data_IF_001853702184
#
_entry.id   IF_001853702184
#
_cell.length_a   1.000
_cell.length_b   1.000
_cell.length_c   1.000
_cell.angle_alpha   90.00
_cell.angle_beta   90.00
_cell.angle_gamma   90.00
#
_symmetry.space_group_name_H-M   'P 1'
#
loop_
_entity.id
_entity.type
_entity.pdbx_description
1 polymer ?
#
# COMPACT_ATOMS: atom_id res chain seq x y z
N UNK A 1 -5.92 6.56 -22.40
CA UNK A 1 -4.87 5.52 -22.78
C UNK A 1 -5.87 4.38 -23.57
N UNK A 2 -5.16 3.92 -24.18
CA UNK A 2 -5.66 2.65 -25.26
C UNK A 2 -5.51 1.31 -24.57
N UNK A 3 -5.86 0.30 -25.43
CA UNK A 3 -5.77 -1.21 -24.49
C UNK A 3 -4.05 -1.21 -24.50
N UNK A 4 -3.15 -1.07 -25.66
CA UNK A 4 -1.74 -1.29 -25.61
C UNK A 4 -1.24 -0.87 -24.82
N UNK A 5 -1.64 0.48 -24.37
CA UNK A 5 -0.54 0.62 -22.99
C UNK A 5 -1.18 0.52 -22.12
N UNK A 6 -1.94 -0.56 -21.28
CA UNK A 6 -2.50 -0.89 -20.18
C UNK A 6 -2.06 -2.44 -19.97
N UNK A 7 -1.67 -2.84 -21.13
CA UNK A 7 -1.17 -4.28 -21.27
C UNK A 7 -0.22 -4.91 -20.33
N UNK A 8 1.23 -3.66 -20.45
CA UNK A 8 2.36 -3.94 -19.42
C UNK A 8 1.99 -3.60 -18.22
N UNK A 9 1.54 -2.60 -17.82
CA UNK A 9 0.72 -1.89 -16.96
C UNK A 9 -0.08 -3.02 -15.61
N UNK A 10 -0.84 -4.04 -16.44
CA UNK A 10 -1.90 -5.31 -16.00
C UNK A 10 -0.96 -6.17 -15.69
N UNK A 11 -0.01 -6.32 -16.37
CA UNK A 11 0.59 -7.82 -16.50
C UNK A 11 1.94 -7.36 -15.08
N UNK A 12 2.81 -6.05 -15.14
CA UNK A 12 3.45 -5.70 -14.02
C UNK A 12 2.92 -5.84 -12.29
N UNK A 13 1.39 -4.84 -12.48
CA UNK A 13 0.51 -4.87 -11.48
C UNK A 13 0.26 -6.29 -11.10
N UNK A 14 -0.31 -7.30 -11.88
CA UNK A 14 -0.57 -8.73 -11.33
C UNK A 14 0.42 -9.15 -11.07
N UNK A 15 2.16 -8.97 -11.60
CA UNK A 15 3.40 -9.51 -11.23
C UNK A 15 3.78 -9.44 -10.16
N UNK A 16 3.51 -8.22 -9.30
CA UNK A 16 3.44 -7.35 -8.24
C UNK A 16 2.18 -8.41 -7.31
N UNK A 17 1.28 -8.10 -7.19
CA UNK A 17 0.30 -8.85 -6.66
C UNK A 17 0.90 -10.46 -6.61
N UNK A 18 0.79 -10.98 -7.14
CA UNK A 18 1.22 -12.59 -6.90
C UNK A 18 2.13 -13.46 -6.31
N UNK A 19 3.25 -12.48 -7.27
CA UNK A 19 4.54 -12.86 -7.09
C UNK A 19 5.37 -12.29 -6.11
N UNK A 20 5.23 -10.61 -5.69
CA UNK A 20 5.60 -10.04 -4.90
C UNK A 20 4.63 -10.02 -3.60
N UNK A 21 3.28 -9.49 -3.29
CA UNK A 21 2.52 -9.43 -2.33
C UNK A 21 2.09 -10.74 -1.09
N UNK A 22 1.67 -11.62 -2.47
CA UNK A 22 1.41 -13.16 -1.69
C UNK A 22 2.66 -13.84 -1.04
N UNK A 23 3.53 -13.89 -1.33
CA UNK A 23 4.81 -14.34 -0.49
C UNK A 23 5.43 -13.49 0.39
N UNK A 24 5.12 -12.27 0.66
CA UNK A 24 5.52 -11.36 1.59
C UNK A 24 4.08 -11.48 2.46
N UNK A 25 3.23 -12.05 2.07
CA UNK A 25 2.14 -11.89 3.30
C UNK A 25 2.08 -13.26 3.62
N UNK A 26 2.65 -13.92 3.04
CA UNK A 26 3.08 -15.72 3.93
C UNK A 26 4.33 -15.61 4.59
N UNK A 27 5.14 -14.86 4.09
CA UNK A 27 5.99 -14.35 5.09
C UNK A 27 5.76 -14.10 6.85
N UNK A 28 4.99 -12.86 6.27
CA UNK A 28 4.45 -11.56 7.63
C UNK A 28 3.80 -12.73 8.52
N UNK A 29 2.71 -13.35 7.77
CA UNK A 29 1.87 -14.59 8.55
C UNK A 29 2.68 -15.53 9.37
N UNK A 30 3.76 -15.44 9.08
CA UNK A 30 4.90 -16.58 9.57
C UNK A 30 5.66 -15.76 10.88
N UNK A 31 6.12 -14.80 10.54
CA UNK A 31 6.65 -13.62 11.06
C UNK A 31 5.80 -13.29 12.87
N UNK A 32 4.24 -12.97 12.37
CA UNK A 32 3.55 -12.73 13.01
C UNK A 32 3.13 -13.82 14.14
N UNK A 33 3.18 -15.29 13.05
CA UNK A 33 2.62 -16.36 14.13
C UNK A 33 4.07 -16.95 15.39
N UNK A 34 5.31 -16.83 14.75
CA UNK A 34 6.49 -16.70 15.24
C UNK A 34 6.41 -15.67 17.20
N UNK A 35 6.70 -14.89 16.38
CA UNK A 35 5.78 -13.72 17.91
C UNK A 35 4.95 -13.97 18.74
N UNK A 36 3.77 -14.05 18.10
CA UNK A 36 1.98 -14.19 18.63
C UNK A 36 1.52 -13.19 18.10
N UNK A 37 0.74 -13.62 18.30
CA UNK A 37 -1.19 -12.85 17.88
C UNK A 37 -2.19 -13.17 18.20
N UNK A 38 -3.09 -12.13 18.13
CA UNK A 38 -4.29 -12.52 19.00
C UNK A 38 -5.18 -13.74 17.87
N UNK A 39 -5.21 -15.05 18.29
CA UNK A 39 -5.84 -15.98 17.27
C UNK A 39 -7.10 -16.50 18.02
N UNK A 40 -7.75 -15.66 18.56
CA UNK A 40 -9.38 -16.11 19.42
C UNK A 40 -10.01 -16.21 18.25
N UNK A 41 -10.89 -16.88 18.06
CA UNK A 41 -11.99 -16.96 17.71
C UNK A 41 -13.53 -16.04 17.67
N UNK A 42 -13.24 -15.64 18.68
CA UNK A 42 -14.06 -14.34 19.65
C UNK A 42 -13.22 -12.68 18.25
N UNK A 43 -14.56 -12.35 18.37
CA UNK A 43 -13.92 -10.94 17.63
C UNK A 43 -13.59 -9.94 18.46
N UNK A 44 -12.56 -8.83 18.67
CA UNK A 44 -11.41 -8.21 19.42
C UNK A 44 -13.32 -7.02 19.34
N UNK A 45 -13.02 -6.52 20.56
CA UNK A 45 -14.35 -5.04 20.90
C UNK A 45 -13.79 -4.06 20.28
N UNK A 46 -15.21 -3.31 19.79
CA UNK A 46 -14.59 -2.25 18.78
C UNK A 46 -13.62 -1.34 19.44
N UNK A 47 -13.64 -1.39 20.58
CA UNK A 47 -12.65 0.04 21.58
C UNK A 47 -10.80 -0.73 21.23
N UNK A 48 -10.44 -1.96 21.01
CA UNK A 48 -9.67 -2.73 20.80
C UNK A 48 -9.30 -2.14 18.89
N UNK A 49 -10.29 -2.14 18.17
CA UNK A 49 -10.20 -2.08 16.67
C UNK A 49 -9.78 -0.73 16.88
N UNK A 50 -10.18 0.42 17.31
CA UNK A 50 -10.30 1.48 17.30
C UNK A 50 -8.81 1.65 17.69
N UNK A 51 -8.57 1.39 18.79
CA UNK A 51 -6.74 1.80 19.08
C UNK A 51 -5.78 1.14 18.33
N UNK A 52 -6.09 0.31 17.89
CA UNK A 52 -4.86 -0.28 16.65
C UNK A 52 -5.03 0.61 15.35
N UNK A 53 -6.10 0.74 15.21
CA UNK A 53 -6.89 1.61 13.84
C UNK A 53 -5.60 2.92 14.10
N UNK A 54 -5.79 3.65 15.15
CA UNK A 54 -4.64 5.10 15.59
C UNK A 54 -3.40 4.32 15.64
N UNK A 55 -3.34 3.78 15.79
CA UNK A 55 -2.06 3.05 15.84
C UNK A 55 -1.48 2.80 14.25
N UNK A 56 -2.02 2.18 13.70
CA UNK A 56 -2.21 1.55 11.93
C UNK A 56 -1.80 2.62 11.16
N UNK A 57 -3.12 3.71 11.39
CA UNK A 57 -2.40 5.35 10.71
C UNK A 57 -1.18 5.95 10.99
N UNK A 58 -0.65 5.96 12.53
CA UNK A 58 0.77 6.63 12.48
C UNK A 58 1.55 5.62 12.28
N UNK A 59 1.85 4.74 11.99
CA UNK A 59 2.87 3.60 11.40
C UNK A 59 2.80 3.71 10.28
N UNK A 60 1.91 3.55 9.27
CA UNK A 60 1.72 3.42 8.48
C UNK A 60 1.82 5.02 7.40
N UNK A 61 1.28 6.03 7.85
CA UNK A 61 2.22 7.66 7.91
C UNK A 61 3.48 7.73 7.51
N UNK A 62 3.86 7.20 8.75
CA UNK A 62 5.43 7.79 9.04
C UNK A 62 6.18 6.29 7.85
N UNK A 63 6.04 5.61 7.94
CA UNK A 63 6.81 4.20 6.65
C UNK A 63 6.34 4.82 5.84
N UNK A 64 5.60 5.18 4.96
CA UNK A 64 5.27 5.46 3.71
C UNK A 64 6.01 6.90 3.83
N UNK A 65 6.20 7.72 4.02
CA UNK A 65 6.60 9.05 4.21
C UNK A 65 8.37 8.81 4.01
N UNK A 66 8.57 8.13 4.67
CA UNK A 66 10.24 8.16 4.38
C UNK A 66 10.71 6.99 3.94
N UNK A 67 9.82 6.31 3.74
CA UNK A 67 9.98 5.37 2.15
C UNK A 67 10.30 5.77 0.81
N UNK A 68 9.02 6.34 0.78
CA UNK A 68 8.55 7.10 -0.51
C UNK A 68 9.40 8.11 -0.83
N UNK A 69 9.96 9.42 0.28
CA UNK A 69 11.01 10.14 0.13
C UNK A 69 12.38 9.70 -0.04
N UNK A 70 12.47 8.19 0.61
CA UNK A 70 13.55 7.53 0.33
C UNK A 70 14.21 7.20 -0.94
N UNK A 71 13.14 6.86 -1.62
CA UNK A 71 12.77 6.16 -2.75
C UNK A 71 12.85 8.01 -3.79
N UNK A 72 12.62 8.65 -3.61
CA UNK A 72 12.73 9.97 -4.37
C UNK A 72 14.20 10.22 -4.57
N UNK A 73 14.72 9.54 -3.84
CA UNK A 73 16.43 10.40 -3.55
C UNK A 73 17.12 9.58 -4.58
N UNK A 74 17.98 10.79 -5.46
CA UNK A 74 18.58 10.56 -6.70
C UNK A 74 19.06 9.21 -7.07
N UNK A 75 19.52 8.43 -6.39
CA UNK A 75 20.14 7.45 -6.07
C UNK A 75 19.26 5.94 -6.80
N UNK A 76 18.05 6.46 -5.82
CA UNK A 76 17.12 5.32 -5.32
C UNK A 76 16.26 5.63 -7.06
N UNK A 77 15.28 6.99 -6.91
CA UNK A 77 14.46 7.35 -8.19
C UNK A 77 14.61 6.51 -9.67
N UNK A 78 16.32 6.92 -9.68
CA UNK A 78 16.03 6.49 -11.56
C UNK A 78 16.33 4.81 -11.14
N UNK A 79 15.96 4.30 -10.51
CA UNK A 79 16.47 2.62 -10.24
C UNK A 79 15.15 2.23 -9.69
N UNK A 80 14.11 2.67 -8.92
CA UNK A 80 13.18 1.86 -8.33
C UNK A 80 11.95 2.99 -8.21
N UNK A 81 12.26 4.05 -8.00
CA UNK A 81 10.65 4.68 -8.01
C UNK A 81 10.58 5.74 -9.75
N UNK A 82 10.83 5.92 -10.44
CA UNK A 82 10.80 6.05 -11.89
C UNK A 82 9.72 5.62 -12.78
N UNK A 83 9.70 4.35 -12.44
CA UNK A 83 8.30 3.08 -12.87
C UNK A 83 7.09 4.43 -12.86
N UNK A 84 6.86 4.17 -11.46
CA UNK A 84 6.20 4.47 -10.72
C UNK A 84 5.44 6.02 -11.41
N UNK A 85 6.39 6.90 -11.92
CA UNK A 85 5.94 8.37 -12.45
C UNK A 85 5.96 8.12 -13.68
N UNK A 86 6.37 7.26 -14.19
CA UNK A 86 5.98 7.05 -15.78
C UNK A 86 4.72 7.73 -16.36
N UNK A 87 3.87 7.85 -15.54
CA UNK A 87 2.61 7.80 -15.89
C UNK A 87 1.62 9.52 -14.99
N UNK A 88 2.10 10.73 -15.82
CA UNK A 88 1.58 11.76 -15.16
C UNK A 88 0.36 12.35 -15.40
N UNK A 89 -0.31 11.33 -15.98
CA UNK A 89 -1.96 10.89 -16.08
C UNK A 89 -2.27 9.76 -15.23
N UNK A 90 -2.52 9.86 -14.16
CA UNK A 90 -2.43 8.57 -13.56
C UNK A 90 -3.72 7.85 -13.40
N UNK A 91 -4.34 7.00 -13.52
CA UNK A 91 -5.40 6.15 -13.33
C UNK A 91 -5.01 5.15 -12.98
N UNK A 92 -6.42 4.76 -11.93
CA UNK A 92 -6.79 3.67 -10.39
C UNK A 92 -5.45 2.84 -10.86
N UNK A 93 -5.46 1.85 -11.56
CA UNK A 93 -4.55 0.72 -11.85
C UNK A 93 -3.10 1.18 -11.75
N UNK A 94 -2.27 2.32 -12.15
CA UNK A 94 -0.78 2.64 -11.84
C UNK A 94 -0.66 2.94 -10.47
N UNK A 95 -1.47 3.23 -9.29
CA UNK A 95 -1.06 2.83 -8.30
C UNK A 95 -0.40 1.87 -7.78
N UNK A 96 -0.15 0.83 -8.39
CA UNK A 96 0.46 -0.66 -7.95
C UNK A 96 1.63 -0.66 -8.96
N UNK A 97 1.04 0.11 -10.42
CA UNK A 97 2.74 0.49 -11.17
C UNK A 97 3.51 0.49 -11.19
N UNK A 98 4.87 0.14 -9.98
CA UNK A 98 6.13 0.15 -9.65
C UNK A 98 6.99 -1.10 -9.89
N UNK A 99 7.97 -0.90 -9.49
CA UNK A 99 9.02 -2.04 -9.58
C UNK A 99 8.96 -2.88 -8.17
N UNK A 100 9.48 -4.14 -8.28
CA UNK A 100 8.73 -4.65 -7.28
C UNK A 100 9.77 -4.35 -6.14
N UNK A 101 10.90 -3.61 -5.59
CA UNK A 101 11.36 -2.90 -4.22
C UNK A 101 10.62 -1.97 -3.57
N UNK A 102 10.13 -1.18 -4.38
CA UNK A 102 8.90 0.15 -4.57
C UNK A 102 7.63 -0.61 -4.01
N UNK A 103 7.04 -1.44 -4.20
CA UNK A 103 5.81 -2.35 -4.13
C UNK A 103 5.89 -2.78 -2.44
N UNK A 104 7.31 -3.38 -2.51
CA UNK A 104 7.59 -3.85 -1.03
C UNK A 104 7.76 -2.62 0.10
N UNK A 105 8.58 -1.22 -0.13
CA UNK A 105 8.54 -0.04 0.30
C UNK A 105 7.40 1.12 0.64
N UNK A 106 6.65 1.01 -0.56
CA UNK A 106 5.33 1.42 -0.52
C UNK A 106 4.07 1.19 0.04
N UNK A 107 3.75 0.23 -1.00
CA UNK A 107 2.68 -0.55 -0.79
C UNK A 107 2.14 -1.01 -0.04
N UNK A 108 3.00 -2.50 0.36
CA UNK A 108 2.91 -3.53 1.68
C UNK A 108 3.56 -3.09 2.70
N UNK A 109 5.09 -2.97 2.98
CA UNK A 109 5.39 -2.99 4.03
C UNK A 109 4.72 -1.67 4.99
N UNK A 110 4.28 -0.78 4.72
CA UNK A 110 3.52 0.62 5.36
C UNK A 110 2.16 -0.07 5.94
N UNK A 111 1.88 -0.61 5.11
CA UNK A 111 0.17 -1.74 5.58
C UNK A 111 0.62 -2.73 6.39
N UNK A 112 1.32 -3.54 6.18
CA UNK A 112 1.35 -4.17 7.06
C UNK A 112 2.07 -4.21 8.36
N UNK A 113 3.10 -3.34 8.52
CA UNK A 113 3.82 -3.38 9.22
C UNK A 113 2.70 -2.83 10.73
N UNK A 114 1.95 -2.39 10.87
CA UNK A 114 0.74 -1.92 11.98
C UNK A 114 0.34 -3.05 12.90
N UNK A 115 -0.57 -4.06 11.82
CA UNK A 115 -1.21 -5.09 12.42
C UNK A 115 -0.02 -6.12 13.02
N UNK A 116 0.94 -6.16 12.47
CA UNK A 116 2.36 -7.31 12.48
C UNK A 116 3.00 -6.77 14.10
N UNK A 117 3.45 -5.72 14.12
CA UNK A 117 3.97 -4.79 15.45
C UNK A 117 2.93 -4.86 16.61
N UNK A 118 1.79 -4.41 16.63
CA UNK A 118 0.62 -4.57 17.52
C UNK A 118 0.19 -6.20 17.88
N UNK A 119 0.49 -7.26 17.17
CA UNK A 119 -0.10 -8.68 16.77
C UNK A 119 -1.56 -8.81 17.22
N UNK A 120 -2.11 -8.17 15.92
CA UNK A 120 -3.76 -7.45 15.91
C UNK A 120 -4.47 -8.97 15.28
N UNK A 121 -5.53 -8.86 15.61
CA UNK A 121 -6.69 -10.60 15.22
C UNK A 121 -6.79 -10.21 14.05
N UNK A 122 -6.75 -11.11 13.05
CA UNK A 122 -7.09 -11.40 11.89
C UNK A 122 -7.77 -10.33 11.04
N UNK A 123 -9.45 -10.42 11.94
CA UNK A 123 -10.36 -9.65 11.42
C UNK A 123 -9.80 -8.33 11.37
N UNK A 124 -9.15 -7.66 11.97
CA UNK A 124 -8.43 -6.17 12.49
C UNK A 124 -7.60 -6.14 11.10
N UNK A 125 -7.15 -7.02 10.97
CA UNK A 125 -5.64 -6.67 9.52
C UNK A 125 -6.55 -6.72 7.98
N UNK A 126 -7.78 -7.80 8.16
CA UNK A 126 -8.85 -7.48 6.95
C UNK A 126 -9.34 -6.51 6.57
N UNK A 127 -9.65 -5.89 7.62
CA UNK A 127 -10.51 -4.73 7.41
C UNK A 127 -9.88 -3.82 7.54
N UNK A 128 -8.51 -3.59 7.97
CA UNK A 128 -7.97 -2.21 7.95
C UNK A 128 -7.26 -2.56 6.46
N UNK A 129 -6.70 -3.28 5.87
CA UNK A 129 -6.65 -3.45 4.71
C UNK A 129 -7.69 -3.32 3.15
N UNK A 130 -8.88 -3.91 3.64
CA UNK A 130 -9.93 -3.99 2.73
C UNK A 130 -10.52 -1.81 2.91
N UNK A 131 -9.79 -1.36 3.76
CA UNK A 131 -10.01 0.53 4.20
C UNK A 131 -8.64 1.61 3.17
N UNK A 132 -7.86 0.48 3.46
CA UNK A 132 -6.42 1.36 3.12
C UNK A 132 -5.80 1.31 1.21
N UNK A 133 -6.34 -0.27 1.11
CA UNK A 133 -6.17 -0.33 -0.15
C UNK A 133 -6.98 0.58 -1.59
N UNK A 134 -8.12 0.61 -0.96
CA UNK A 134 -8.72 1.52 -2.36
C UNK A 134 -8.47 3.15 -1.95
N UNK A 135 -8.29 3.41 -0.69
CA UNK A 135 -7.38 4.82 -0.61
C UNK A 135 -6.47 4.92 -1.77
N UNK A 136 -5.01 3.98 -2.07
CA UNK A 136 -3.96 4.37 -3.09
C UNK A 136 -5.33 4.54 -4.18
N UNK A 137 -6.01 3.44 -4.24
CA UNK A 137 -6.20 3.68 -6.16
C UNK A 137 -7.13 5.09 -5.93
N UNK A 138 -7.93 5.79 -4.97
CA UNK A 138 -8.62 6.74 -5.12
C UNK A 138 -8.03 7.84 -5.59
N UNK A 139 -6.65 8.15 -4.98
CA UNK A 139 -5.81 8.75 -4.81
C UNK A 139 -5.27 9.19 -6.59
N UNK A 140 -4.99 8.12 -7.23
CA UNK A 140 -4.07 7.65 -8.75
C UNK A 140 -5.64 7.90 -9.50
N UNK A 141 -7.18 8.02 -8.95
CA UNK A 141 -7.88 7.59 -10.24
C UNK A 141 -8.28 8.75 -10.89
N UNK A 142 -7.96 9.72 -10.54
CA UNK A 142 -8.40 11.07 -11.32
C UNK A 142 -9.48 11.59 -11.30
N UNK A 143 -10.08 11.03 -10.53
CA UNK A 143 -12.03 10.97 -9.74
C UNK A 143 -11.98 11.86 -8.51
N UNK A 144 -12.58 13.04 -8.87
CA UNK A 144 -13.01 13.63 -7.15
C UNK A 144 -14.18 13.31 -6.49
N UNK A 145 -13.83 12.11 -6.03
CA UNK A 145 -15.26 11.46 -5.45
C UNK A 145 -15.44 12.49 -4.05
N UNK A 146 -17.20 12.47 -3.54
CA UNK A 146 -17.17 13.17 -2.53
C UNK A 146 -17.26 12.32 -1.15
N UNK A 147 -16.52 12.87 -0.43
CA UNK A 147 -15.94 12.56 1.24
C UNK A 147 -14.70 11.73 1.33
N UNK A 148 -14.56 12.26 -0.36
CA UNK A 148 -12.80 11.22 -0.47
C UNK A 148 -11.38 12.14 -0.90
N UNK A 149 -10.42 12.21 -0.55
CA UNK A 149 -9.28 12.76 -0.76
C UNK A 149 -9.05 13.30 -2.14
N UNK A 150 -8.67 14.61 -2.77
CA UNK A 150 -8.66 14.54 -3.76
C UNK A 150 -7.23 14.33 -4.67
N UNK A 151 -7.38 13.54 -5.67
CA UNK A 151 -6.59 13.21 -6.61
C UNK A 151 -4.99 14.15 -7.27
N UNK A 152 -5.63 15.75 -6.89
CA UNK A 152 -4.60 16.28 -7.13
C UNK A 152 -3.18 16.66 -7.20
N UNK A 153 -3.34 16.74 -5.62
CA UNK A 153 -1.66 16.93 -4.93
C UNK A 153 -0.81 15.58 -5.37
N UNK A 154 -1.39 14.70 -5.60
CA UNK A 154 -0.75 13.40 -5.90
C UNK A 154 -0.46 13.42 -7.53
N UNK A 155 -1.27 14.01 -8.30
CA UNK A 155 -1.35 14.27 -9.40
C UNK A 155 0.01 15.56 -9.94
N UNK A 156 0.28 16.20 -8.70
CA UNK A 156 1.06 17.27 -9.21
C UNK A 156 2.30 16.71 -8.71
N UNK A 157 2.69 15.65 -7.80
CA UNK A 157 3.68 14.88 -7.65
C UNK A 157 3.96 14.17 -8.56
N UNK A 158 3.35 13.62 -9.50
CA UNK A 158 3.57 13.07 -10.43
C UNK A 158 4.20 13.70 -11.78
N UNK A 159 4.18 15.07 -11.88
CA UNK A 159 4.64 16.02 -12.44
C UNK A 159 6.09 16.47 -12.55
N UNK A 160 6.77 16.04 -11.02
CA UNK A 160 7.88 16.38 -10.95
C UNK A 160 9.10 14.77 -11.26
#
# INVERSE_FOLDING_TARGET
>A
PTRQDLAPVVKQVLWNQVFIQLPINVIFYWLKAMRGFDQSLSLPPWSRVAAHFACFVVIEEVLFYYSHRLLHHRLAYRRFHKKHHEWTAPVAITAVYCTPVEHVLSNVLPVVAGPALLGSHLSVHWLWAVLTAPYGVIVHSGYHLPLLPSPQMHDFHHLT
#
